data_IF_499200529675
#
_entry.id   IF_499200529675
#
_cell.length_a   1.000
_cell.length_b   1.000
_cell.length_c   1.000
_cell.angle_alpha   90.00
_cell.angle_beta   90.00
_cell.angle_gamma   90.00
#
_symmetry.space_group_name_H-M   'P 1'
#
loop_
_entity.id
_entity.type
_entity.pdbx_description
1 polymer ?
#
# COMPACT_ATOMS: atom_id res chain seq x y z
N UNK A 1 0.01 83.95 -0.35
CA UNK A 1 0.70 84.48 0.86
C UNK A 1 0.67 82.69 1.57
N UNK A 2 1.87 82.17 1.22
CA UNK A 2 2.91 81.76 1.77
C UNK A 2 2.45 81.15 3.35
N UNK A 3 3.15 80.34 3.80
CA UNK A 3 4.61 79.60 3.89
C UNK A 3 4.57 78.17 3.98
N UNK A 4 5.52 77.05 3.50
CA UNK A 4 5.96 75.72 3.83
C UNK A 4 6.33 75.29 5.17
N UNK A 5 6.25 74.78 5.14
CA UNK A 5 7.47 73.43 6.15
C UNK A 5 6.93 72.17 6.95
N UNK A 6 6.94 71.20 6.54
CA UNK A 6 8.21 69.99 6.60
C UNK A 6 8.77 69.89 7.96
N UNK A 7 8.58 68.76 8.87
CA UNK A 7 8.92 67.26 8.15
C UNK A 7 8.78 67.01 9.86
N UNK A 8 8.70 65.05 9.50
CA UNK A 8 9.32 64.67 10.27
C UNK A 8 8.37 64.04 11.31
N UNK A 9 7.75 62.55 11.50
CA UNK A 9 6.86 62.22 12.06
C UNK A 9 7.13 60.22 11.61
N UNK A 10 7.91 59.88 12.76
CA UNK A 10 8.78 58.65 12.68
C UNK A 10 7.14 57.44 12.33
N UNK A 11 7.63 56.69 11.13
CA UNK A 11 7.66 55.21 11.02
C UNK A 11 8.16 54.49 11.85
N UNK A 12 6.82 53.54 12.51
CA UNK A 12 6.98 52.35 13.14
C UNK A 12 6.04 51.56 12.78
N UNK A 13 5.83 50.57 11.80
CA UNK A 13 6.30 49.29 12.10
C UNK A 13 5.66 48.88 12.99
N UNK A 14 4.41 48.39 12.88
CA UNK A 14 4.05 47.05 13.30
C UNK A 14 3.94 46.25 12.46
N UNK A 15 5.11 45.41 12.97
CA UNK A 15 5.29 44.05 12.89
C UNK A 15 4.63 43.02 12.84
N UNK A 16 4.22 42.23 12.31
CA UNK A 16 3.63 40.81 12.76
C UNK A 16 4.45 40.71 13.51
N UNK A 17 3.71 39.85 14.62
CA UNK A 17 3.55 38.88 15.77
C UNK A 17 2.74 38.29 15.91
N UNK A 18 2.35 37.67 15.05
CA UNK A 18 1.03 36.26 15.06
C UNK A 18 2.53 35.24 15.95
N UNK A 19 2.69 34.96 17.22
CA UNK A 19 3.25 34.05 17.61
C UNK A 19 2.57 32.96 17.38
N UNK A 20 2.95 32.46 16.27
CA UNK A 20 2.86 30.81 16.49
C UNK A 20 2.92 30.04 17.87
N UNK A 21 1.86 29.68 18.55
CA UNK A 21 1.79 28.52 19.18
C UNK A 21 1.69 26.75 18.64
N UNK A 22 2.78 26.86 17.81
CA UNK A 22 3.29 25.95 17.20
C UNK A 22 4.36 25.15 17.68
N UNK A 23 4.14 24.93 19.29
CA UNK A 23 5.24 24.25 19.79
C UNK A 23 5.45 23.32 21.11
N UNK A 24 3.71 23.00 21.78
CA UNK A 24 3.51 22.27 22.54
C UNK A 24 2.81 20.78 22.71
N UNK A 25 2.58 20.91 21.47
CA UNK A 25 1.44 19.44 20.77
C UNK A 25 2.10 18.24 20.37
N UNK A 26 3.23 18.09 20.84
CA UNK A 26 4.52 17.00 20.35
C UNK A 26 4.43 16.31 21.65
N UNK A 27 4.60 16.22 22.58
CA UNK A 27 4.92 15.61 23.78
C UNK A 27 3.83 14.58 23.97
N UNK A 28 1.98 15.25 23.94
CA UNK A 28 1.00 14.24 24.68
C UNK A 28 0.26 13.28 23.62
N UNK A 29 0.90 13.42 22.54
CA UNK A 29 0.65 12.61 20.95
C UNK A 29 1.18 10.98 22.07
N UNK A 30 2.61 11.11 22.22
CA UNK A 30 3.28 9.71 22.80
C UNK A 30 2.46 8.74 23.74
N UNK A 31 1.85 9.37 24.62
CA UNK A 31 1.24 9.00 25.89
C UNK A 31 -0.30 8.33 25.27
N UNK A 32 -1.18 8.99 24.23
CA UNK A 32 -2.27 8.21 24.23
C UNK A 32 -2.40 7.30 23.11
N UNK A 33 -0.81 6.46 22.98
CA UNK A 33 -0.54 5.51 21.92
C UNK A 33 -1.21 4.01 22.02
N UNK A 34 -1.40 3.85 23.39
CA UNK A 34 -2.56 2.76 24.09
C UNK A 34 -3.98 3.08 23.89
N UNK A 35 -4.31 3.94 23.65
CA UNK A 35 -5.45 4.34 23.70
C UNK A 35 -6.67 4.58 22.77
N UNK A 36 -5.50 5.49 21.69
CA UNK A 36 -5.79 5.34 20.07
C UNK A 36 -5.11 5.06 19.58
N UNK A 37 -5.16 4.54 18.14
CA UNK A 37 -4.18 4.19 17.09
C UNK A 37 -3.57 5.66 16.49
N UNK A 38 -2.25 5.71 16.29
CA UNK A 38 -1.30 6.89 15.62
C UNK A 38 -1.11 6.55 14.30
N UNK A 39 -1.32 7.37 13.32
CA UNK A 39 -1.08 6.84 12.15
C UNK A 39 0.52 7.15 12.00
N UNK A 40 1.11 7.54 12.95
CA UNK A 40 2.96 7.34 12.48
C UNK A 40 3.21 5.61 12.92
N UNK A 41 2.33 5.52 14.03
CA UNK A 41 2.73 4.26 14.30
C UNK A 41 2.25 2.70 13.18
N UNK A 42 1.05 3.35 13.04
CA UNK A 42 0.79 2.41 11.95
C UNK A 42 1.18 2.03 10.69
N UNK A 43 1.72 3.61 10.19
CA UNK A 43 2.96 3.33 8.70
C UNK A 43 4.27 3.00 9.23
N UNK A 44 4.68 2.93 10.68
CA UNK A 44 6.21 2.26 11.13
C UNK A 44 5.46 0.93 10.94
N UNK A 45 4.97 0.20 11.09
CA UNK A 45 4.10 -0.76 11.12
C UNK A 45 4.72 -1.52 9.35
N UNK A 46 4.55 -1.04 8.53
CA UNK A 46 4.82 -1.55 7.43
C UNK A 46 6.35 -1.90 6.99
N UNK A 47 7.43 -1.58 8.31
CA UNK A 47 8.93 -1.99 8.32
C UNK A 47 8.88 -3.28 8.67
N UNK A 48 7.58 -3.94 8.79
CA UNK A 48 7.72 -5.47 9.78
C UNK A 48 7.34 -5.93 8.93
N UNK A 49 6.61 -5.85 8.05
CA UNK A 49 5.99 -6.79 6.93
C UNK A 49 6.58 -7.55 5.74
N UNK A 50 7.21 -9.02 6.42
CA UNK A 50 7.53 -9.38 5.09
C UNK A 50 7.29 -10.16 4.00
N UNK A 51 7.68 -9.74 2.74
CA UNK A 51 6.76 -10.29 1.80
C UNK A 51 6.66 -11.35 1.60
N UNK A 52 5.49 -12.41 0.84
CA UNK A 52 5.45 -13.76 0.77
C UNK A 52 6.39 -13.69 -0.47
N UNK A 53 7.61 -14.90 -0.08
CA UNK A 53 8.06 -15.00 -1.56
C UNK A 53 7.04 -14.66 -3.03
N UNK A 54 7.11 -13.99 -3.47
CA UNK A 54 7.05 -13.55 -4.91
C UNK A 54 6.69 -14.99 -5.62
N UNK A 55 5.37 -15.68 -6.48
CA UNK A 55 5.19 -16.89 -6.79
C UNK A 55 6.47 -16.93 -8.30
N UNK A 56 7.78 -17.74 -8.19
CA UNK A 56 8.68 -17.63 -9.03
C UNK A 56 8.23 -17.20 -10.46
N UNK A 57 8.74 -15.72 -10.75
CA UNK A 57 8.99 -15.13 -12.26
C UNK A 57 8.83 -16.14 -12.97
N UNK A 58 8.41 -16.10 -14.34
CA UNK A 58 8.81 -16.99 -15.67
C UNK A 58 10.12 -15.89 -15.87
N UNK A 59 11.36 -16.55 -16.65
CA UNK A 59 12.05 -15.67 -17.32
C UNK A 59 12.34 -14.40 -17.79
N UNK A 60 11.28 -14.08 -18.63
CA UNK A 60 10.74 -13.23 -19.24
C UNK A 60 9.67 -12.10 -18.19
N UNK A 61 10.17 -11.54 -17.07
CA UNK A 61 9.01 -10.91 -15.96
C UNK A 61 8.62 -9.36 -16.43
N UNK A 62 8.09 -9.08 -17.08
CA UNK A 62 7.30 -7.68 -16.70
C UNK A 62 7.04 -7.15 -15.75
N UNK A 63 7.55 -5.45 -15.32
CA UNK A 63 7.43 -5.41 -14.04
C UNK A 63 5.86 -4.85 -13.94
N UNK A 64 4.89 -5.32 -13.69
CA UNK A 64 3.35 -5.22 -12.68
C UNK A 64 2.42 -6.14 -12.34
N UNK A 65 2.13 -6.06 -11.43
CA UNK A 65 0.93 -7.31 -10.86
C UNK A 65 1.41 -8.39 -10.34
N UNK A 66 0.29 -8.88 -9.60
CA UNK A 66 1.06 -10.39 -8.63
C UNK A 66 0.50 -11.11 -9.17
N UNK A 67 1.72 -11.88 -10.13
CA UNK A 67 1.76 -13.42 -10.75
C UNK A 67 1.05 -13.91 -9.89
N UNK A 68 0.39 -15.14 -10.46
CA UNK A 68 -0.22 -16.15 -10.10
C UNK A 68 0.69 -17.27 -10.48
N UNK A 69 0.99 -18.16 -9.04
CA UNK A 69 1.60 -19.70 -9.18
C UNK A 69 1.04 -20.34 -10.37
N UNK A 70 -0.14 -20.43 -10.55
CA UNK A 70 -0.86 -21.03 -11.29
C UNK A 70 -0.84 -20.71 -12.47
N UNK A 71 -0.19 -21.78 -13.87
CA UNK A 71 0.53 -21.33 -15.10
C UNK A 71 -1.07 -22.01 -15.65
N UNK A 72 -1.69 -21.12 -16.52
CA UNK A 72 -2.84 -21.90 -17.10
C UNK A 72 -4.06 -20.50 -17.84
N UNK A 73 -4.87 -20.81 -19.08
CA UNK A 73 -5.87 -19.69 -18.93
C UNK A 73 -5.66 -18.65 -18.88
N UNK A 74 -4.68 -18.15 -18.76
CA UNK A 74 -3.95 -16.64 -18.81
C UNK A 74 -4.32 -16.34 -20.42
N UNK A 75 -4.60 -14.77 -20.41
CA UNK A 75 -4.63 -13.58 -21.56
C UNK A 75 -3.24 -13.70 -22.16
N UNK A 76 -2.11 -13.58 -20.74
CA UNK A 76 -1.04 -13.04 -21.30
C UNK A 76 0.16 -13.76 -21.28
N UNK A 77 0.71 -14.01 -22.39
CA UNK A 77 2.39 -14.46 -22.84
C UNK A 77 2.72 -14.51 -22.12
N UNK A 78 3.50 -15.79 -21.24
CA UNK A 78 4.28 -15.17 -20.48
C UNK A 78 5.82 -15.71 -20.80
N UNK A 79 5.79 -16.60 -20.94
CA UNK A 79 6.74 -17.82 -21.87
C UNK A 79 6.97 -18.67 -23.09
N UNK A 80 7.37 -18.74 -23.64
CA UNK A 80 7.98 -20.07 -25.05
C UNK A 80 8.68 -21.17 -23.83
N UNK A 81 8.66 -22.45 -23.78
CA UNK A 81 8.87 -23.48 -23.59
C UNK A 81 9.42 -24.65 -24.45
N UNK A 82 10.32 -25.50 -24.77
CA UNK A 82 10.16 -26.45 -25.70
C UNK A 82 9.02 -27.44 -25.54
N UNK A 83 8.78 -28.06 -26.29
CA UNK A 83 7.14 -29.18 -25.99
C UNK A 83 7.64 -29.87 -25.37
N UNK A 84 7.32 -30.40 -24.46
CA UNK A 84 6.87 -31.45 -23.50
C UNK A 84 5.91 -32.60 -24.19
N UNK A 85 6.07 -33.94 -24.29
CA UNK A 85 5.05 -34.59 -24.40
C UNK A 85 3.53 -34.58 -23.14
N UNK A 86 2.59 -34.48 -23.70
CA UNK A 86 1.26 -34.32 -23.48
C UNK A 86 0.82 -32.41 -23.24
N UNK A 87 1.25 -31.41 -23.78
CA UNK A 87 1.12 -30.21 -24.03
C UNK A 87 0.42 -30.27 -25.29
N UNK A 88 -0.59 -29.34 -25.40
CA UNK A 88 -1.97 -29.09 -25.98
C UNK A 88 -1.19 -28.71 -26.94
N UNK A 89 -1.29 -29.04 -28.28
CA UNK A 89 -1.06 -28.65 -29.76
C UNK A 89 -1.46 -27.13 -29.77
N UNK A 90 -2.60 -27.30 -29.39
CA UNK A 90 -3.11 -25.48 -29.69
C UNK A 90 -2.32 -24.34 -29.06
N UNK A 91 -1.42 -24.75 -28.47
CA UNK A 91 -0.57 -23.69 -27.66
C UNK A 91 0.83 -23.33 -28.03
N UNK A 92 1.14 -24.28 -29.42
CA UNK A 92 2.45 -24.20 -29.93
C UNK A 92 2.48 -23.31 -30.95
N UNK A 93 3.70 -22.31 -30.24
CA UNK A 93 4.35 -21.63 -31.37
C UNK A 93 5.11 -21.72 -32.32
N UNK A 94 4.17 -21.76 -33.56
CA UNK A 94 4.87 -22.19 -34.82
C UNK A 94 5.31 -20.56 -35.39
N UNK A 95 5.34 -20.01 -35.24
CA UNK A 95 6.63 -18.40 -35.62
C UNK A 95 8.05 -18.82 -34.59
N UNK A 96 7.95 -19.06 -33.24
CA UNK A 96 9.50 -19.88 -32.55
C UNK A 96 9.95 -20.62 -33.41
N UNK A 97 9.15 -22.40 -33.30
CA UNK A 97 9.08 -23.80 -33.98
C UNK A 97 10.03 -23.53 -35.51
N UNK A 98 9.19 -22.80 -36.05
CA UNK A 98 10.06 -22.24 -37.76
C UNK A 98 11.15 -21.54 -37.45
N UNK A 99 11.45 -20.90 -36.22
CA UNK A 99 12.71 -20.81 -36.55
C UNK A 99 13.99 -21.49 -35.95
N UNK A 100 13.53 -21.91 -34.87
CA UNK A 100 14.54 -22.77 -33.93
C UNK A 100 14.61 -24.19 -34.59
N UNK A 101 13.52 -24.61 -35.43
CA UNK A 101 13.76 -25.70 -35.79
C UNK A 101 13.28 -27.20 -34.78
N UNK A 102 12.56 -26.62 -33.75
CA UNK A 102 12.22 -27.74 -32.65
C UNK A 102 11.24 -27.05 -31.70
N UNK A 103 9.99 -28.06 -31.53
CA UNK A 103 8.68 -27.38 -31.15
C UNK A 103 8.56 -26.90 -29.89
N UNK A 104 7.75 -25.40 -29.51
CA UNK A 104 7.61 -24.78 -28.43
C UNK A 104 6.34 -24.31 -28.15
N UNK A 105 5.49 -24.66 -27.03
CA UNK A 105 5.02 -24.61 -26.25
C UNK A 105 4.82 -23.16 -25.92
N UNK A 106 4.09 -22.30 -26.35
CA UNK A 106 3.23 -21.21 -25.44
C UNK A 106 2.68 -20.92 -24.32
N UNK A 107 3.37 -20.62 -22.76
CA UNK A 107 2.72 -20.38 -21.72
C UNK A 107 2.30 -19.28 -21.67
N UNK A 108 0.88 -19.32 -21.40
CA UNK A 108 0.23 -17.85 -20.38
C UNK A 108 0.41 -18.23 -19.10
N UNK A 109 0.53 -16.61 -18.03
CA UNK A 109 -0.20 -16.85 -17.09
C UNK A 109 -1.29 -15.73 -16.83
N UNK A 110 -1.85 -15.87 -16.05
CA UNK A 110 -3.18 -15.66 -15.73
C UNK A 110 -3.04 -13.96 -15.16
N UNK A 111 -3.06 -13.33 -15.43
CA UNK A 111 -2.92 -11.97 -14.49
C UNK A 111 -4.31 -11.95 -13.32
N UNK A 112 -3.93 -11.75 -12.32
CA UNK A 112 -4.54 -11.63 -11.01
C UNK A 112 -4.85 -11.22 -10.30
N UNK A 113 -5.58 -10.26 -10.40
CA UNK A 113 -5.82 -8.98 -9.46
C UNK A 113 -6.82 -8.79 -8.36
N UNK A 114 -5.96 -9.39 -7.49
CA UNK A 114 -6.16 -9.70 -6.10
C UNK A 114 -6.98 -8.08 -4.88
N UNK A 115 -8.14 -8.64 -4.58
CA UNK A 115 -8.64 -7.96 -3.95
C UNK A 115 -8.26 -7.88 -2.02
N UNK A 116 -7.63 -7.25 -1.69
CA UNK A 116 -7.97 -7.62 0.33
C UNK A 116 -8.58 -6.33 0.62
N UNK A 117 -9.58 -7.20 1.36
CA UNK A 117 -10.88 -6.64 2.00
C UNK A 117 -10.59 -6.33 3.58
N UNK A 118 -10.22 -5.45 3.94
CA UNK A 118 -10.19 -5.18 5.47
C UNK A 118 -11.56 -5.11 5.89
N UNK A 119 -12.06 -5.65 7.02
CA UNK A 119 -13.18 -5.82 7.73
C UNK A 119 -12.60 -5.23 9.18
N UNK A 120 -12.72 -3.57 9.27
CA UNK A 120 -12.91 -2.98 10.92
C UNK A 120 -14.50 -3.12 11.42
N UNK A 121 -14.10 -3.69 12.88
CA UNK A 121 -15.25 -3.19 13.52
C UNK A 121 -15.00 -2.19 14.60
N UNK A 122 -15.62 -1.54 14.83
CA UNK A 122 -16.02 0.04 15.83
C UNK A 122 -16.89 0.06 17.10
N UNK A 123 -17.53 -1.13 17.28
CA UNK A 123 -17.66 -1.53 18.58
C UNK A 123 -17.44 -0.96 19.75
N UNK A 124 -18.50 -0.49 20.72
CA UNK A 124 -17.57 0.19 21.96
C UNK A 124 -17.44 -0.93 22.43
N UNK A 125 -17.64 -2.24 22.33
CA UNK A 125 -16.41 -3.14 23.07
C UNK A 125 -15.12 -3.81 23.20
N UNK A 126 -14.95 -2.72 21.92
CA UNK A 126 -13.27 -2.53 21.64
C UNK A 126 -12.57 -1.59 21.90
N UNK A 127 -13.00 -0.75 23.10
CA UNK A 127 -12.73 0.65 23.66
C UNK A 127 -12.34 0.10 24.79
N UNK A 128 -11.79 -1.06 25.03
CA UNK A 128 -10.80 -1.23 26.89
C UNK A 128 -9.70 -2.09 26.38
N UNK A 129 -8.89 -2.00 27.50
CA UNK A 129 -7.57 -2.86 27.62
C UNK A 129 -7.29 -3.05 28.56
N UNK A 130 -6.24 -4.45 29.03
CA UNK A 130 -5.95 -4.84 29.72
C UNK A 130 -4.63 -4.28 30.65
N UNK A 131 -3.24 -4.71 29.44
CA UNK A 131 -2.47 -3.81 29.89
C UNK A 131 -1.99 -2.82 28.84
N UNK A 132 -1.53 -3.36 28.01
CA UNK A 132 -0.93 -2.29 26.81
C UNK A 132 -1.31 -1.16 25.76
N UNK A 133 -2.51 -1.92 25.24
CA UNK A 133 -3.54 -1.27 24.67
C UNK A 133 -4.56 -1.42 24.46
N UNK A 134 -5.50 -1.00 24.17
CA UNK A 134 -6.93 -0.82 23.39
C UNK A 134 -7.28 -2.09 22.91
N UNK A 135 -8.30 -3.23 22.39
CA UNK A 135 -8.21 -3.61 21.82
C UNK A 135 -8.74 -2.78 20.29
N UNK A 136 -9.25 -2.45 20.38
CA UNK A 136 -9.66 -0.79 19.50
C UNK A 136 -7.97 -0.98 18.36
N UNK A 137 -7.00 -0.63 19.46
CA UNK A 137 -5.54 0.12 18.73
C UNK A 137 -4.97 -1.51 18.21
N UNK A 138 -5.30 -2.46 18.95
CA UNK A 138 -4.68 -3.43 18.32
C UNK A 138 -5.45 -4.18 17.31
N UNK A 139 -6.78 -4.37 17.01
CA UNK A 139 -7.25 -4.50 15.81
C UNK A 139 -6.90 -3.55 14.62
N UNK A 140 -6.62 -2.23 14.82
CA UNK A 140 -6.24 -1.04 13.85
C UNK A 140 -4.70 -1.48 13.32
N UNK A 141 -3.44 -1.78 14.79
CA UNK A 141 -2.55 -2.49 14.04
C UNK A 141 -2.37 -3.77 13.21
N UNK A 142 -3.29 -4.65 13.65
CA UNK A 142 -3.45 -6.08 12.34
C UNK A 142 -3.98 -5.56 11.27
N UNK A 143 -5.15 -4.50 11.23
CA UNK A 143 -6.02 -4.25 10.03
C UNK A 143 -4.08 -3.58 9.26
N UNK A 144 -3.70 -2.81 10.00
CA UNK A 144 -2.56 -1.91 9.17
C UNK A 144 -1.66 -3.19 8.36
N UNK A 145 -0.85 -3.97 9.63
CA UNK A 145 -0.19 -5.10 8.88
C UNK A 145 -0.93 -5.84 7.69
N UNK A 146 -2.17 -6.05 7.98
CA UNK A 146 -2.63 -7.14 6.48
C UNK A 146 -2.71 -6.24 5.26
N UNK A 147 -3.43 -4.80 5.67
CA UNK A 147 -3.10 -3.75 4.41
C UNK A 147 -1.56 -3.74 3.82
N UNK A 148 -0.70 -3.63 4.48
CA UNK A 148 1.01 -3.68 4.37
C UNK A 148 0.92 -4.86 3.45
N UNK A 149 0.84 -6.31 3.88
CA UNK A 149 1.22 -7.22 3.24
C UNK A 149 0.35 -7.42 2.00
N UNK A 150 -1.11 -6.69 1.72
CA UNK A 150 -1.74 -7.06 0.24
C UNK A 150 -1.18 -5.94 -0.30
N UNK A 151 -0.53 -4.83 -0.24
CA UNK A 151 -0.04 -3.69 -0.89
C UNK A 151 1.71 -3.84 -1.74
N UNK A 152 2.25 -5.17 -0.62
CA UNK A 152 3.24 -5.60 -0.78
C UNK A 152 3.28 -6.63 -1.95
N UNK A 153 2.07 -7.79 -1.68
CA UNK A 153 1.80 -8.51 -3.00
C UNK A 153 0.85 -8.02 -3.85
N UNK A 154 0.69 -7.18 -3.98
CA UNK A 154 0.29 -6.12 -5.69
C UNK A 154 -1.31 -6.18 -5.23
N UNK A 155 -1.88 -6.89 -4.69
CA UNK A 155 -3.26 -6.49 -3.98
C UNK A 155 -3.84 -5.03 -3.78
N UNK A 156 -5.30 -4.83 -4.69
CA UNK A 156 -5.96 -3.89 -4.71
C UNK A 156 -6.39 -4.08 -2.79
N UNK A 157 -6.35 -2.88 -1.67
CA UNK A 157 -7.23 -3.00 -1.08
C UNK A 157 -8.24 -1.98 -0.81
N UNK A 158 -8.92 -2.84 -0.25
CA UNK A 158 -10.52 -2.27 0.20
C UNK A 158 -10.49 -1.97 1.41
N UNK A 159 -11.35 -1.36 2.73
CA UNK A 159 -11.67 -1.46 3.79
C UNK A 159 -13.06 -0.90 3.83
N UNK A 160 -14.08 -1.84 5.16
CA UNK A 160 -15.56 -1.07 5.44
C UNK A 160 -15.12 -1.41 6.41
N UNK A 161 -15.79 -0.41 7.31
CA UNK A 161 -15.72 -0.10 8.69
C UNK A 161 -17.38 -0.54 9.68
N UNK A 162 -17.66 -1.44 9.72
CA UNK A 162 -18.86 -2.06 10.77
C UNK A 162 -19.14 -0.59 12.32
N UNK A 163 -20.19 -0.34 12.54
CA UNK A 163 -20.40 0.52 13.46
C UNK A 163 -22.05 -0.05 13.62
N UNK A 164 -21.99 -0.77 15.02
CA UNK A 164 -23.31 -0.96 15.54
C UNK A 164 -24.13 0.27 16.03
N UNK A 165 -25.01 0.72 15.66
CA UNK A 165 -25.73 1.67 15.84
C UNK A 165 -26.70 1.47 17.05
#
# INVERSE_FOLDING_TARGET
>A
MVERSAATGRRSQEGSSSRASSGEDGDARAEDSGVRPTLAELVALRALVQGRRAATRGRFGTAGHALSPLRGRGMEYAESREYAHGDDARHIDWRLTARSGRPHTKLFQAERERLTLLVADTAPTLYFGTRVRFKSVQAARAGALAAWAGVRDGDRIAALRGSVR
#
